data_IF_839707563626
#
_entry.id   IF_839707563626
#
_cell.length_a   1.000
_cell.length_b   1.000
_cell.length_c   1.000
_cell.angle_alpha   90.00
_cell.angle_beta   90.00
_cell.angle_gamma   90.00
#
_symmetry.space_group_name_H-M   'P 1'
#
loop_
_entity.id
_entity.type
_entity.pdbx_description
1 polymer ?
#
# COMPACT_ATOMS: atom_id res chain seq x y z
N UNK A 1 48.50 4.64 38.35
CA UNK A 1 47.79 3.55 37.58
C UNK A 1 46.14 3.68 38.00
N UNK A 2 45.38 3.51 36.96
CA UNK A 2 43.84 3.23 36.74
C UNK A 2 43.11 4.61 36.13
N UNK A 3 43.68 4.88 35.00
CA UNK A 3 42.96 5.91 33.60
C UNK A 3 42.87 4.86 32.67
N UNK A 4 42.99 3.84 32.75
CA UNK A 4 42.65 2.66 31.06
C UNK A 4 41.83 2.22 31.27
N UNK A 5 41.03 1.85 32.28
CA UNK A 5 39.56 0.93 32.60
C UNK A 5 38.66 1.78 32.34
N UNK A 6 38.34 3.09 32.75
CA UNK A 6 37.40 4.12 32.44
C UNK A 6 36.92 3.89 31.25
N UNK A 7 38.05 4.20 30.07
CA UNK A 7 37.47 4.39 28.85
C UNK A 7 37.29 3.07 28.07
N UNK A 8 37.94 2.01 28.44
CA UNK A 8 37.10 0.98 27.85
C UNK A 8 35.56 0.92 28.09
N UNK A 9 35.48 0.76 29.50
CA UNK A 9 34.14 0.74 30.07
C UNK A 9 32.48 1.46 29.37
N UNK A 10 33.19 2.73 28.84
CA UNK A 10 32.49 3.59 28.14
C UNK A 10 32.50 3.30 26.68
N UNK A 11 33.30 2.75 26.40
CA UNK A 11 33.41 2.84 24.29
C UNK A 11 32.69 1.19 24.27
N UNK A 12 32.70 0.03 25.49
CA UNK A 12 31.96 -0.88 25.71
C UNK A 12 29.98 -0.62 25.79
N UNK A 13 30.00 0.58 26.35
CA UNK A 13 28.16 1.03 26.89
C UNK A 13 27.88 1.07 25.48
N UNK A 14 29.24 2.41 25.09
CA UNK A 14 28.29 3.06 23.42
C UNK A 14 28.17 2.21 23.02
N UNK A 15 29.34 1.12 22.23
CA UNK A 15 28.71 -0.01 21.48
C UNK A 15 27.26 -1.29 21.60
N UNK A 16 26.77 -1.34 23.18
CA UNK A 16 26.37 -2.06 23.57
C UNK A 16 24.69 -1.45 22.59
N UNK A 17 25.13 -0.36 23.39
CA UNK A 17 23.62 0.79 22.80
C UNK A 17 23.49 0.94 21.58
N UNK A 18 24.69 0.55 20.63
CA UNK A 18 24.28 0.96 19.11
C UNK A 18 23.86 -0.45 18.51
N UNK A 19 24.24 -1.48 19.67
CA UNK A 19 23.60 -2.92 18.65
C UNK A 19 21.90 -3.26 18.76
N UNK A 20 21.73 -2.14 19.45
CA UNK A 20 19.81 -2.81 20.11
C UNK A 20 18.78 -1.90 19.45
N UNK A 21 18.81 -2.24 17.93
CA UNK A 21 17.65 -1.66 16.97
C UNK A 21 17.56 -1.55 15.68
N UNK A 22 17.49 -2.85 15.05
CA UNK A 22 17.13 -3.70 13.92
C UNK A 22 15.29 -2.93 14.50
N UNK A 23 15.25 -2.37 13.03
CA UNK A 23 14.03 -1.36 13.71
C UNK A 23 12.66 -2.36 13.10
N UNK A 24 13.27 -2.35 11.79
CA UNK A 24 12.27 -3.50 11.32
C UNK A 24 12.66 -4.01 9.61
N UNK A 25 12.41 -5.34 9.44
CA UNK A 25 12.71 -6.08 8.58
C UNK A 25 11.14 -5.48 7.03
N UNK A 26 11.41 -5.12 5.61
CA UNK A 26 10.49 -5.57 4.79
C UNK A 26 10.78 -6.75 4.06
N UNK A 27 9.91 -8.06 4.18
CA UNK A 27 10.14 -8.79 2.90
C UNK A 27 9.14 -8.73 1.90
N UNK A 28 9.07 -9.09 0.48
CA UNK A 28 8.25 -8.92 -0.31
C UNK A 28 8.04 -10.51 -0.48
N UNK A 29 6.44 -10.78 -0.15
CA UNK A 29 5.72 -11.86 0.21
C UNK A 29 6.21 -12.43 -1.38
N UNK A 30 5.97 -14.13 -1.46
CA UNK A 30 5.34 -14.95 -2.23
C UNK A 30 3.64 -14.78 -2.24
N UNK A 31 3.55 -14.10 -3.45
CA UNK A 31 1.88 -14.25 -3.30
C UNK A 31 1.44 -14.72 -2.47
N UNK A 32 0.20 -13.55 -1.88
CA UNK A 32 -0.35 -14.07 -0.93
C UNK A 32 -2.03 -15.01 -1.35
N UNK A 33 -2.29 -16.42 -0.79
CA UNK A 33 -2.81 -17.41 -0.93
C UNK A 33 -3.96 -16.92 -0.51
N UNK A 34 -5.61 -16.81 -1.06
CA UNK A 34 -6.59 -16.68 -0.19
C UNK A 34 -7.63 -17.94 -0.92
N UNK A 35 -8.08 -18.41 0.43
CA UNK A 35 -8.64 -19.51 -0.11
C UNK A 35 -10.36 -19.55 0.67
N UNK A 36 -11.34 -19.52 0.05
CA UNK A 36 -12.60 -19.40 0.10
C UNK A 36 -13.78 -20.47 -0.45
N UNK A 37 -14.99 -21.01 -0.06
CA UNK A 37 -15.31 -21.50 -0.41
C UNK A 37 -16.78 -21.35 -1.18
N UNK A 38 -17.01 -19.96 -1.52
CA UNK A 38 -18.02 -19.65 -2.18
C UNK A 38 -17.18 -19.34 -3.36
N UNK A 39 -18.60 -18.64 -4.49
CA UNK A 39 -18.22 -19.03 -6.05
C UNK A 39 -17.35 -18.08 -6.43
N UNK A 40 -16.95 -17.16 -5.85
CA UNK A 40 -15.80 -16.00 -5.52
C UNK A 40 -14.07 -16.61 -5.85
N UNK A 41 -14.73 -17.40 -4.84
CA UNK A 41 -12.94 -18.28 -4.36
C UNK A 41 -12.82 -19.08 -5.33
N UNK A 42 -13.99 -19.96 -5.90
CA UNK A 42 -13.96 -20.86 -6.93
C UNK A 42 -13.36 -20.05 -7.98
N UNK A 43 -13.63 -18.85 -8.53
CA UNK A 43 -12.65 -18.44 -9.78
C UNK A 43 -10.99 -17.34 -9.07
N UNK A 44 -11.16 -17.59 -7.69
CA UNK A 44 -9.80 -17.21 -7.16
C UNK A 44 -9.01 -18.03 -7.12
N UNK A 45 -9.31 -19.54 -6.98
CA UNK A 45 -8.10 -20.99 -7.16
C UNK A 45 -8.12 -21.13 -8.77
N UNK A 46 -9.03 -20.49 -9.70
CA UNK A 46 -8.88 -21.14 -10.72
C UNK A 46 -7.83 -20.18 -11.13
N UNK A 47 -7.57 -18.96 -11.13
CA UNK A 47 -7.21 -17.53 -11.58
C UNK A 47 -5.32 -17.99 -10.93
N UNK A 48 -5.69 -18.25 -9.75
CA UNK A 48 -4.01 -18.89 -9.51
C UNK A 48 -3.54 -20.17 -9.65
N UNK A 49 -4.77 -21.00 -10.40
CA UNK A 49 -3.72 -22.13 -10.73
C UNK A 49 -2.75 -21.49 -12.41
N UNK A 50 -1.89 -21.48 -12.20
CA UNK A 50 -0.67 -20.80 -14.00
C UNK A 50 -1.00 -22.30 -14.58
N UNK A 51 -2.07 -21.86 -15.69
CA UNK A 51 -2.81 -22.65 -17.08
C UNK A 51 -1.66 -22.63 -18.09
N UNK A 52 -0.92 -21.75 -18.18
CA UNK A 52 -0.52 -21.28 -19.31
C UNK A 52 -1.46 -20.25 -19.92
N UNK A 53 -2.25 -19.88 -19.23
CA UNK A 53 -3.06 -18.44 -19.92
C UNK A 53 -2.54 -17.19 -19.69
N UNK A 54 -2.28 -16.03 -20.52
CA UNK A 54 -1.79 -15.21 -20.74
C UNK A 54 -2.67 -13.90 -19.72
N UNK A 55 -1.70 -13.41 -19.05
CA UNK A 55 -1.86 -11.98 -18.14
C UNK A 55 -3.68 -11.91 -17.82
N UNK A 56 -3.97 -11.24 -19.22
CA UNK A 56 -4.85 -10.99 -19.88
C UNK A 56 -5.89 -12.02 -19.13
N UNK A 57 -6.15 -13.24 -19.65
CA UNK A 57 -7.00 -14.03 -19.27
C UNK A 57 -7.16 -14.29 -17.68
N UNK A 58 -6.01 -14.67 -16.86
CA UNK A 58 -6.19 -14.31 -15.21
C UNK A 58 -7.13 -13.02 -14.75
N UNK A 59 -6.44 -12.21 -15.30
CA UNK A 59 -7.23 -11.14 -14.82
C UNK A 59 -9.11 -10.76 -15.42
N UNK A 60 -9.44 -11.41 -16.09
CA UNK A 60 -10.79 -12.11 -16.54
C UNK A 60 -11.39 -12.64 -15.61
N UNK A 61 -10.44 -13.83 -15.29
CA UNK A 61 -11.01 -14.53 -14.21
C UNK A 61 -11.15 -14.28 -12.71
N UNK A 62 -10.18 -13.09 -12.28
CA UNK A 62 -10.32 -12.69 -10.91
C UNK A 62 -11.74 -11.58 -11.22
N UNK A 63 -11.87 -10.85 -12.33
CA UNK A 63 -12.85 -9.96 -12.46
C UNK A 63 -14.34 -10.38 -12.30
N UNK A 64 -14.68 -12.00 -13.09
CA UNK A 64 -15.39 -13.23 -12.53
C UNK A 64 -15.87 -13.18 -10.69
N UNK A 65 -14.64 -13.21 -10.29
CA UNK A 65 -14.26 -13.18 -8.85
C UNK A 65 -15.13 -12.04 -8.36
N UNK A 66 -14.63 -10.62 -8.86
CA UNK A 66 -14.63 -9.79 -8.16
C UNK A 66 -16.24 -9.35 -8.33
N UNK A 67 -16.94 -10.05 -9.90
CA UNK A 67 -18.46 -9.63 -9.79
C UNK A 67 -19.04 -10.84 -8.83
N UNK A 68 -18.69 -12.53 -9.26
CA UNK A 68 -19.69 -12.68 -8.23
C UNK A 68 -19.48 -12.25 -6.43
N UNK A 69 -18.29 -11.39 -5.84
CA UNK A 69 -18.57 -11.38 -5.14
C UNK A 69 -19.17 -10.10 -5.04
N UNK A 70 -19.25 -9.14 -5.61
CA UNK A 70 -19.88 -7.80 -6.05
C UNK A 70 -21.40 -7.93 -5.54
N UNK A 71 -22.07 -9.26 -6.56
CA UNK A 71 -23.32 -9.52 -6.24
C UNK A 71 -23.59 -9.93 -4.85
N UNK A 72 -23.04 -10.65 -3.86
CA UNK A 72 -23.24 -10.96 -2.72
C UNK A 72 -23.26 -9.71 -1.86
N UNK A 73 -22.08 -9.12 -2.00
CA UNK A 73 -22.02 -7.34 -0.91
C UNK A 73 -23.36 -6.69 -1.31
N UNK A 74 -24.17 -6.91 -2.55
CA UNK A 74 -24.98 -6.14 -2.72
C UNK A 74 -26.59 -6.51 -2.10
N UNK A 75 -26.92 -7.55 -2.05
CA UNK A 75 -27.40 -8.00 -0.99
C UNK A 75 -27.31 -8.22 0.35
N UNK A 76 -25.89 -8.61 1.18
CA UNK A 76 -25.34 -8.84 1.92
C UNK A 76 -24.39 -7.87 2.59
N UNK A 77 -23.76 -6.51 2.70
CA UNK A 77 -23.34 -5.51 3.04
C UNK A 77 -21.82 -5.80 3.87
N UNK A 78 -22.55 -6.41 4.89
CA UNK A 78 -21.58 -7.16 6.06
C UNK A 78 -20.90 -8.64 5.82
N UNK A 79 -21.31 -9.25 4.11
CA UNK A 79 -20.83 -10.42 4.17
C UNK A 79 -19.36 -10.33 4.62
N UNK A 80 -18.43 -10.89 5.27
CA UNK A 80 -16.91 -10.58 5.68
C UNK A 80 -16.23 -11.26 4.72
N UNK A 81 -16.82 -12.39 4.39
CA UNK A 81 -16.03 -13.22 3.21
C UNK A 81 -16.27 -13.03 1.98
N UNK A 82 -17.46 -12.45 1.20
CA UNK A 82 -17.53 -11.73 0.05
C UNK A 82 -16.53 -10.08 -0.33
N UNK A 83 -16.46 -9.57 1.03
CA UNK A 83 -15.66 -8.64 1.07
C UNK A 83 -14.48 -8.67 0.85
N UNK A 84 -13.73 -9.80 1.73
CA UNK A 84 -12.10 -10.53 1.35
C UNK A 84 -12.10 -11.16 -0.29
N UNK A 85 -12.57 -11.91 -0.57
CA UNK A 85 -12.73 -12.51 -1.76
C UNK A 85 -12.93 -11.00 -2.91
N UNK A 86 -13.43 -10.00 -2.37
CA UNK A 86 -13.68 -8.99 -3.45
C UNK A 86 -12.63 -8.48 -3.51
N UNK A 87 -11.62 -7.69 -1.82
CA UNK A 87 -10.60 -6.91 -1.91
C UNK A 87 -9.30 -7.88 -2.93
N UNK A 88 -9.32 -8.92 -2.41
CA UNK A 88 -8.44 -10.09 -2.81
C UNK A 88 -8.27 -10.09 -4.46
N UNK A 89 -9.48 -10.41 -5.07
CA UNK A 89 -9.46 -10.16 -6.46
C UNK A 89 -9.09 -9.30 -7.06
N UNK A 90 -9.37 -7.73 -7.20
CA UNK A 90 -8.99 -6.44 -7.18
C UNK A 90 -7.48 -6.64 -7.25
N UNK A 91 -7.16 -6.57 -5.90
CA UNK A 91 -5.48 -6.71 -5.45
C UNK A 91 -4.61 -7.96 -6.36
N UNK A 92 -4.96 -8.72 -7.28
CA UNK A 92 -4.56 -9.94 -7.79
C UNK A 92 -4.68 -8.79 -9.06
N UNK A 93 -5.50 -8.57 -9.69
CA UNK A 93 -5.83 -7.92 -11.36
C UNK A 93 -4.79 -6.47 -11.18
N UNK A 94 -4.27 -5.70 -10.18
CA UNK A 94 -3.48 -4.80 -9.83
C UNK A 94 -2.27 -5.35 -10.21
N UNK A 95 -2.00 -6.49 -9.33
CA UNK A 95 -0.22 -6.88 -9.12
C UNK A 95 -0.01 -7.73 -10.49
N UNK A 96 -0.86 -8.30 -11.37
CA UNK A 96 -0.47 -8.79 -12.69
C UNK A 96 -0.54 -7.37 -13.87
N UNK A 97 -1.43 -6.56 -13.35
CA UNK A 97 -1.33 -5.19 -14.17
C UNK A 97 -0.10 -4.70 -14.47
N UNK A 98 0.65 -4.61 -13.11
CA UNK A 98 1.69 -4.07 -12.81
C UNK A 98 2.93 -5.40 -13.12
N UNK A 99 2.90 -6.25 -12.98
CA UNK A 99 3.96 -7.78 -13.43
C UNK A 99 3.93 -7.56 -14.81
N UNK A 100 3.13 -7.05 -15.63
CA UNK A 100 2.56 -7.37 -16.67
C UNK A 100 3.21 -6.31 -17.93
N UNK A 101 2.92 -5.11 -17.25
CA UNK A 101 3.19 -4.04 -17.48
C UNK A 101 1.88 -3.19 -18.32
N UNK A 102 0.67 -3.92 -18.35
CA UNK A 102 -0.25 -3.90 -18.86
C UNK A 102 -0.42 -1.94 -18.82
N UNK A 103 -1.34 -1.65 -19.77
CA UNK A 103 -1.76 -0.21 -19.73
C UNK A 103 -3.40 0.05 -19.78
N UNK A 104 -4.30 -0.65 -19.28
CA UNK A 104 -5.43 -0.38 -19.36
C UNK A 104 -6.24 1.13 -18.87
N UNK A 105 -5.27 2.41 -18.98
CA UNK A 105 -4.99 3.48 -18.84
C UNK A 105 -5.12 4.19 -20.37
N UNK A 106 -4.49 3.78 -21.19
CA UNK A 106 -4.44 3.83 -22.03
C UNK A 106 -4.63 3.28 -23.53
N UNK A 107 -5.81 2.26 -23.34
CA UNK A 107 -7.09 1.69 -24.11
C UNK A 107 -7.26 0.47 -23.33
N UNK A 108 -8.30 0.13 -23.26
CA UNK A 108 -9.20 -1.31 -22.64
C UNK A 108 -8.72 -2.19 -23.38
N UNK A 109 -8.39 -3.21 -22.37
CA UNK A 109 -8.20 -4.50 -22.22
C UNK A 109 -9.33 -5.86 -22.37
N UNK A 110 -8.83 -6.19 -23.26
CA UNK A 110 -9.68 -7.34 -23.33
C UNK A 110 -9.39 -8.64 -22.98
N UNK A 111 -10.15 -9.19 -21.73
CA UNK A 111 -9.70 -9.99 -20.79
C UNK A 111 -10.65 -11.17 -20.59
N UNK A 112 -10.46 -12.50 -21.26
CA UNK A 112 -11.44 -13.37 -21.41
C UNK A 112 -11.27 -14.07 -20.06
N UNK A 113 -13.13 -14.44 -19.80
CA UNK A 113 -13.44 -14.89 -18.31
C UNK A 113 -13.71 -15.92 -18.61
N UNK A 114 -14.37 -16.53 -17.25
CA UNK A 114 -14.94 -18.53 -17.79
C UNK A 114 -15.97 -18.43 -18.27
N UNK A 115 -16.94 -17.41 -18.72
CA UNK A 115 -17.90 -17.56 -19.21
C UNK A 115 -18.34 -16.23 -20.59
N UNK A 116 -17.61 -15.26 -20.04
CA UNK A 116 -17.86 -13.97 -21.37
C UNK A 116 -15.87 -13.43 -21.42
N UNK A 117 -15.97 -12.68 -22.77
CA UNK A 117 -14.96 -11.44 -22.37
C UNK A 117 -15.52 -10.35 -21.82
N UNK A 118 -14.24 -9.78 -21.08
CA UNK A 118 -14.23 -8.46 -19.97
C UNK A 118 -13.40 -7.40 -20.83
N UNK A 119 -13.92 -6.38 -20.79
CA UNK A 119 -13.32 -5.34 -21.33
C UNK A 119 -12.83 -4.23 -20.31
N UNK A 120 -11.49 -4.21 -19.83
CA UNK A 120 -10.43 -3.55 -18.30
C UNK A 120 -10.11 -2.38 -18.73
N UNK A 121 -10.81 -1.23 -18.20
CA UNK A 121 -10.48 -0.31 -18.39
C UNK A 121 -9.99 0.62 -16.63
N UNK A 122 -9.10 1.60 -16.55
CA UNK A 122 -8.78 2.31 -16.14
C UNK A 122 -9.28 3.69 -16.26
N UNK A 123 -9.92 4.42 -14.82
CA UNK A 123 -9.96 5.94 -15.10
C UNK A 123 -9.32 6.46 -13.62
N UNK A 124 -8.42 6.98 -13.91
CA UNK A 124 -7.91 7.88 -12.68
C UNK A 124 -8.89 9.01 -12.23
N UNK A 125 -9.51 9.05 -11.39
CA UNK A 125 -10.53 9.93 -10.74
C UNK A 125 -9.46 10.78 -9.71
N UNK A 126 -8.29 10.56 -9.41
CA UNK A 126 -8.00 11.06 -8.37
C UNK A 126 -7.19 12.33 -9.13
N UNK A 127 -6.25 12.91 -7.74
CA UNK A 127 -5.33 13.95 -8.58
C UNK A 127 -4.40 14.12 -9.71
N UNK A 128 -4.56 14.35 -10.66
CA UNK A 128 -3.08 14.32 -11.68
C UNK A 128 -1.91 13.57 -11.16
N UNK A 129 -1.40 14.25 -9.83
CA UNK A 129 -0.65 13.46 -9.57
C UNK A 129 -0.05 11.95 -8.85
N UNK A 130 -1.23 11.31 -9.22
CA UNK A 130 -1.53 10.09 -8.60
C UNK A 130 -1.84 9.38 -10.25
N UNK A 131 -1.69 9.74 -11.12
CA UNK A 131 -1.84 8.88 -12.65
C UNK A 131 -0.98 7.75 -12.41
N UNK A 132 -1.58 6.41 -12.76
CA UNK A 132 -1.00 5.24 -13.20
C UNK A 132 -0.09 5.37 -13.96
N UNK A 133 0.19 6.07 -14.90
CA UNK A 133 1.16 6.51 -15.59
C UNK A 133 2.48 7.38 -15.05
N UNK A 134 2.26 7.77 -13.80
CA UNK A 134 3.51 7.95 -13.40
C UNK A 134 3.68 7.32 -12.26
N UNK A 135 3.33 6.27 -11.64
CA UNK A 135 2.94 5.24 -10.45
C UNK A 135 2.87 4.19 -10.23
N UNK A 136 3.67 2.83 -9.87
CA UNK A 136 3.45 1.57 -9.66
C UNK A 136 2.79 1.60 -8.95
N UNK A 137 0.99 0.95 -8.91
CA UNK A 137 0.28 0.35 -8.25
C UNK A 137 0.78 -1.02 -7.41
N UNK A 138 1.11 -1.44 -6.26
CA UNK A 138 1.46 -2.65 -6.14
C UNK A 138 0.08 -2.86 -4.62
N UNK A 139 -0.32 -3.96 -4.54
CA UNK A 139 -0.74 -4.34 -3.40
C UNK A 139 -0.14 -4.53 -2.20
N UNK A 140 -0.35 -3.72 -1.42
CA UNK A 140 0.14 -3.45 -0.03
C UNK A 140 0.30 -4.97 0.82
N UNK A 141 -0.47 -5.89 0.63
CA UNK A 141 -0.92 -7.51 1.11
C UNK A 141 0.77 -8.15 0.00
N UNK A 142 1.67 -7.73 -0.89
CA UNK A 142 2.76 -8.21 -1.22
C UNK A 142 3.54 -7.73 -0.69
N UNK A 143 3.85 -7.34 0.81
CA UNK A 143 4.88 -6.87 1.34
C UNK A 143 4.44 -7.34 2.91
N UNK A 144 5.44 -7.82 3.68
CA UNK A 144 5.16 -8.34 5.37
C UNK A 144 6.18 -7.24 5.86
N UNK A 145 6.04 -6.78 7.31
CA UNK A 145 6.32 -6.26 7.80
C UNK A 145 6.84 -6.97 9.03
N UNK A 146 7.91 -6.85 9.91
CA UNK A 146 8.86 -7.79 10.96
C UNK A 146 9.65 -6.79 11.30
N UNK A 147 8.96 -6.42 13.01
CA UNK A 147 10.48 -6.13 13.78
C UNK A 147 9.64 -5.89 15.10
N UNK A 148 10.60 -5.87 16.01
CA UNK A 148 10.38 -5.67 17.33
C UNK A 148 9.46 -4.91 18.16
N UNK A 149 9.27 -3.80 17.02
CA UNK A 149 8.72 -2.39 17.27
C UNK A 149 7.04 -2.31 16.41
N UNK A 150 6.86 -3.33 15.21
CA UNK A 150 5.93 -3.59 14.55
C UNK A 150 4.90 -4.06 15.30
N UNK A 151 4.51 -3.66 16.19
CA UNK A 151 2.97 -4.11 17.37
C UNK A 151 1.92 -4.21 16.43
N UNK A 152 1.27 -3.15 15.94
CA UNK A 152 0.24 -2.36 15.43
C UNK A 152 0.52 -2.10 13.81
N UNK A 153 -0.43 -2.60 12.93
CA UNK A 153 -0.42 -1.86 11.58
C UNK A 153 -1.77 -0.98 11.56
N UNK A 154 -1.46 0.18 11.07
CA UNK A 154 -2.79 1.31 10.90
C UNK A 154 -3.19 0.64 9.44
N UNK A 155 -4.50 -0.18 9.79
CA UNK A 155 -5.05 -0.76 8.45
C UNK A 155 -6.49 -0.16 8.82
N UNK A 156 -7.33 -0.08 7.65
CA UNK A 156 -8.74 -0.05 7.96
C UNK A 156 -9.41 -0.97 7.18
N UNK A 157 -10.43 -1.37 7.84
CA UNK A 157 -11.30 -2.41 7.30
C UNK A 157 -12.27 -1.94 6.35
N UNK A 158 -12.13 -2.38 5.26
CA UNK A 158 -13.66 -1.96 3.99
C UNK A 158 -13.35 -2.69 2.69
N UNK A 159 -14.27 -1.78 1.62
CA UNK A 159 -14.23 -2.24 0.34
C UNK A 159 -13.16 -1.73 -0.54
N UNK A 160 -12.39 -2.89 -1.60
CA UNK A 160 -11.00 -2.32 -2.15
C UNK A 160 -9.96 -2.87 -1.89
N UNK A 161 -9.41 -3.16 -2.57
CA UNK A 161 -7.50 -3.22 -2.63
C UNK A 161 -6.59 -2.09 -1.92
N UNK A 162 -6.19 -2.57 -0.58
CA UNK A 162 -5.39 -2.14 -0.49
C UNK A 162 -3.92 -1.49 -1.08
N UNK A 163 -3.83 -0.99 -2.00
CA UNK A 163 -2.83 -0.56 -2.51
C UNK A 163 -1.81 0.44 -2.14
N UNK A 164 -0.22 0.16 -2.49
CA UNK A 164 1.00 1.45 -2.81
C UNK A 164 1.23 1.84 -3.40
N UNK A 165 0.76 3.17 -4.45
CA UNK A 165 1.40 4.05 -4.97
C UNK A 165 3.29 4.18 -4.69
N UNK A 166 3.95 3.85 -5.89
CA UNK A 166 5.27 4.25 -5.87
C UNK A 166 5.48 4.94 -7.01
N UNK A 167 6.20 6.40 -6.51
CA UNK A 167 6.89 7.10 -7.91
C UNK A 167 7.47 6.30 -9.20
N UNK A 168 7.18 6.72 -10.31
CA UNK A 168 8.32 5.76 -11.25
C UNK A 168 9.55 6.54 -12.21
N UNK A 169 9.50 8.14 -11.49
CA UNK A 169 10.28 8.93 -11.56
C UNK A 169 11.46 8.50 -9.93
N UNK A 170 12.63 8.38 -10.26
CA UNK A 170 13.47 8.56 -9.20
C UNK A 170 14.02 9.21 -8.11
N UNK A 171 13.66 10.57 -8.70
CA UNK A 171 13.65 11.43 -8.41
C UNK A 171 12.85 11.93 -7.31
N UNK A 172 12.28 11.97 -6.03
CA UNK A 172 10.91 12.41 -6.02
C UNK A 172 10.94 13.94 -5.71
N UNK A 173 12.03 15.05 -5.32
CA UNK A 173 11.80 16.28 -5.43
C UNK A 173 11.32 16.36 -6.54
N UNK A 174 11.68 16.01 -7.82
CA UNK A 174 10.67 16.65 -9.22
C UNK A 174 8.97 16.80 -8.46
N UNK A 175 8.31 15.43 -7.76
CA UNK A 175 7.03 15.45 -7.78
C UNK A 175 6.90 16.15 -6.06
N UNK A 176 7.44 16.13 -5.02
CA UNK A 176 7.36 16.97 -3.88
C UNK A 176 8.47 17.33 -3.24
N UNK A 177 8.40 18.54 -3.61
CA UNK A 177 10.14 19.11 -3.01
C UNK A 177 10.77 19.11 -1.89
N UNK A 178 9.58 18.57 -1.01
CA UNK A 178 10.00 17.59 0.42
C UNK A 178 10.24 16.69 0.58
N UNK A 179 9.89 15.61 -0.54
CA UNK A 179 10.57 14.71 -0.61
C UNK A 179 11.89 14.24 -0.06
N UNK A 180 12.24 13.19 0.74
CA UNK A 180 13.69 13.12 1.08
C UNK A 180 14.11 11.69 0.64
N UNK A 181 12.90 11.17 -0.04
CA UNK A 181 14.38 9.56 -0.41
C UNK A 181 13.85 9.75 -2.60
N UNK A 182 14.04 8.62 -2.94
CA UNK A 182 14.06 8.58 -4.56
C UNK A 182 13.07 8.52 -4.87
N UNK A 183 11.82 7.79 -4.10
CA UNK A 183 10.25 7.47 -5.02
C UNK A 183 9.86 7.80 -3.89
N UNK A 184 8.61 8.52 -3.82
CA UNK A 184 7.48 8.95 -3.12
C UNK A 184 6.42 8.08 -3.01
N UNK A 185 5.48 7.72 -1.95
CA UNK A 185 5.11 6.19 -1.70
C UNK A 185 3.68 7.15 -0.88
N UNK A 186 2.61 6.33 -1.69
CA UNK A 186 1.30 7.32 -0.79
C UNK A 186 0.56 5.69 -0.83
N UNK A 187 -0.37 5.64 -0.23
CA UNK A 187 -1.50 4.42 0.11
C UNK A 187 -2.99 4.85 -0.39
N UNK A 188 -3.17 4.04 -1.17
CA UNK A 188 -4.32 4.23 -1.85
C UNK A 188 -5.06 3.01 -2.09
N UNK A 189 -6.69 3.01 -2.58
CA UNK A 189 -7.59 1.77 -2.61
C UNK A 189 -7.79 1.75 -3.95
N UNK A 190 -7.51 0.41 -4.87
CA UNK A 190 -8.23 0.21 -6.19
C UNK A 190 -8.99 -0.38 -5.81
N UNK A 191 -10.56 -0.22 -6.79
CA UNK A 191 -11.42 -0.62 -7.12
C UNK A 191 -12.06 -1.12 -8.34
N UNK A 192 -12.91 -1.99 -8.17
CA UNK A 192 -13.63 -2.08 -9.66
C UNK A 192 -15.23 -1.79 -9.77
N UNK A 193 -15.41 -1.19 -10.86
CA UNK A 193 -17.05 -1.22 -11.05
C UNK A 193 -17.12 -2.00 -12.33
N UNK A 194 -18.33 -2.79 -12.25
CA UNK A 194 -18.42 -3.43 -13.30
C UNK A 194 -19.72 -2.90 -13.43
N UNK A 195 -20.23 -3.24 -15.08
CA UNK A 195 -21.06 -2.70 -15.62
C UNK A 195 -21.66 -3.53 -17.21
N UNK A 196 -22.46 -4.49 -16.38
CA UNK A 196 -22.30 -5.81 -18.24
C UNK A 196 -20.80 -6.20 -18.26
N UNK A 197 -20.75 -6.05 -19.28
CA UNK A 197 -19.27 -6.87 -19.78
C UNK A 197 -18.11 -6.02 -19.63
N UNK A 198 -18.11 -4.78 -19.40
CA UNK A 198 -17.55 -3.65 -18.95
C UNK A 198 -17.00 -3.75 -17.16
N UNK A 199 -15.72 -3.78 -17.28
CA UNK A 199 -14.89 -3.74 -15.88
C UNK A 199 -14.23 -2.20 -15.94
N UNK A 200 -14.81 -1.66 -14.81
CA UNK A 200 -13.28 0.05 -14.61
C UNK A 200 -12.98 0.10 -13.98
N UNK A 201 -11.36 0.10 -13.41
CA UNK A 201 -10.36 0.15 -12.51
C UNK A 201 -10.77 1.54 -11.60
N UNK A 202 -10.84 1.99 -10.31
CA UNK A 202 -10.64 3.57 -9.60
C UNK A 202 -9.69 2.48 -8.91
N UNK A 203 -9.25 3.98 -8.57
CA UNK A 203 -8.01 4.60 -7.72
C UNK A 203 -8.45 5.94 -6.74
N UNK A 204 -8.54 5.58 -5.48
CA UNK A 204 -9.28 6.17 -4.59
C UNK A 204 -8.16 6.87 -3.22
N UNK A 205 -8.06 7.75 -2.98
CA UNK A 205 -7.29 8.05 -1.82
C UNK A 205 -8.11 8.04 -0.60
N UNK A 206 -7.38 7.50 0.25
CA UNK A 206 -8.25 6.99 1.98
C UNK A 206 -8.08 7.54 2.57
N UNK A 207 -7.02 8.94 2.54
CA UNK A 207 -7.00 10.30 3.08
C UNK A 207 -8.09 11.28 3.22
N UNK A 208 -8.68 11.40 1.71
CA UNK A 208 -9.49 12.56 1.19
C UNK A 208 -10.92 12.07 1.08
N UNK A 209 -11.25 10.38 0.90
CA UNK A 209 -12.53 9.76 1.25
C UNK A 209 -12.17 8.74 1.79
N UNK A 210 -13.43 8.58 2.79
CA UNK A 210 -13.40 7.17 4.31
C UNK A 210 -14.44 6.30 3.44
N UNK A 211 -15.32 6.94 2.65
CA UNK A 211 -16.18 5.75 2.35
C UNK A 211 -16.27 5.44 0.43
N UNK A 212 -17.21 4.92 -0.22
CA UNK A 212 -17.35 4.80 -1.72
C UNK A 212 -18.95 3.97 -1.44
N UNK A 213 -19.61 4.59 -3.09
CA UNK A 213 -20.83 3.75 -3.31
C UNK A 213 -20.54 3.06 -4.45
N UNK A 214 -20.75 1.41 -4.06
CA UNK A 214 -20.82 0.11 -5.29
C UNK A 214 -21.96 -0.12 -5.00
N UNK A 215 -22.57 -0.40 -6.34
CA UNK A 215 -23.98 -0.69 -6.95
C UNK A 215 -25.43 -0.23 -5.55
N UNK A 216 -25.01 1.12 -5.84
CA UNK A 216 -26.28 1.65 -4.35
C UNK A 216 -25.68 1.77 -3.52
N UNK A 217 -25.01 0.92 -2.59
CA UNK A 217 -24.77 1.26 -1.32
C UNK A 217 -23.41 1.78 -0.93
N UNK A 218 -23.30 1.98 0.34
CA UNK A 218 -22.03 2.95 0.79
C UNK A 218 -21.49 1.82 1.62
N UNK A 219 -19.88 1.69 1.53
CA UNK A 219 -19.10 0.82 2.32
C UNK A 219 -17.78 1.64 2.93
N UNK A 220 -17.08 1.67 3.94
CA UNK A 220 -16.07 2.34 4.23
C UNK A 220 -14.48 1.34 2.96
N UNK A 221 -13.90 2.41 2.61
CA UNK A 221 -12.68 2.08 1.76
C UNK A 221 -11.91 0.93 2.82
N UNK A 222 -11.03 0.11 2.45
CA UNK A 222 -10.41 -0.99 2.91
C UNK A 222 -8.85 0.27 2.57
N UNK A 223 -7.94 0.68 3.23
CA UNK A 223 -6.93 0.99 3.82
C UNK A 223 -5.66 0.14 4.05
N UNK A 224 -4.54 0.63 3.69
CA UNK A 224 -3.24 0.11 4.39
C UNK A 224 -2.42 1.36 4.49
N UNK A 225 -1.94 2.08 5.62
CA UNK A 225 -1.14 3.60 6.34
C UNK A 225 0.00 2.80 6.49
N UNK A 226 0.06 1.81 6.68
CA UNK A 226 1.88 1.19 7.22
C UNK A 226 2.39 0.43 5.95
N UNK A 227 1.91 0.44 4.92
CA UNK A 227 2.83 -0.35 3.49
C UNK A 227 3.47 0.84 3.07
N UNK A 228 2.76 2.35 2.75
CA UNK A 228 3.27 3.00 2.26
C UNK A 228 4.86 3.91 3.04
N UNK A 229 4.51 4.41 4.16
CA UNK A 229 5.35 4.77 5.86
C UNK A 229 6.18 3.71 5.31
N UNK A 230 6.27 2.46 6.05
CA UNK A 230 7.29 1.76 5.72
C UNK A 230 8.33 1.63 5.30
N UNK A 231 7.74 1.74 3.91
CA UNK A 231 8.49 1.40 2.08
C UNK A 231 9.46 2.70 1.97
N UNK A 232 9.25 3.61 2.55
CA UNK A 232 9.72 4.97 2.40
C UNK A 232 10.83 5.48 3.42
N UNK A 233 10.41 4.53 4.87
CA UNK A 233 11.55 4.79 5.45
C UNK A 233 12.57 3.48 5.64
N UNK A 234 12.24 2.31 5.06
CA UNK A 234 13.13 1.50 4.17
C UNK A 234 14.14 2.02 3.40
N UNK A 235 13.60 2.92 2.17
CA UNK A 235 13.82 3.49 1.52
C UNK A 235 15.29 4.23 1.64
N UNK A 236 14.69 5.40 2.81
CA UNK A 236 15.46 6.26 3.79
C UNK A 236 16.64 5.84 4.56
N UNK A 237 16.21 4.82 4.97
CA UNK A 237 17.45 4.20 6.22
C UNK A 237 17.41 5.52 6.98
N UNK A 238 16.55 5.82 7.74
CA UNK A 238 16.48 7.08 9.07
C UNK A 238 17.87 6.71 10.12
N UNK A 239 17.77 6.16 10.61
CA UNK A 239 18.81 6.02 11.20
C UNK A 239 20.82 5.94 10.73
N UNK A 240 20.67 6.25 9.35
CA UNK A 240 21.88 6.67 9.05
C UNK A 240 21.62 8.01 9.05
N UNK A 241 20.90 8.69 8.63
CA UNK A 241 20.20 10.23 8.25
C UNK A 241 20.63 10.68 10.04
N UNK A 242 20.13 9.88 10.56
CA UNK A 242 19.73 10.67 12.11
C UNK A 242 21.22 10.98 12.84
N UNK A 243 22.24 10.02 12.66
CA UNK A 243 23.56 10.02 12.84
C UNK A 243 24.31 11.20 11.92
N UNK A 244 24.19 10.85 11.24
CA UNK A 244 24.71 12.21 9.71
C UNK A 244 24.22 13.65 10.01
N UNK A 245 22.62 13.70 10.44
CA UNK A 245 22.08 14.85 10.92
C UNK A 245 22.82 15.46 12.31
N UNK A 246 23.42 14.71 12.86
CA UNK A 246 23.73 14.71 14.38
C UNK A 246 25.38 15.74 13.98
N UNK A 247 25.89 15.26 13.08
CA UNK A 247 27.46 15.95 12.46
C UNK A 247 27.07 16.76 11.31
N UNK A 248 25.86 17.04 10.48
CA UNK A 248 25.81 17.72 9.87
C UNK A 248 24.64 18.39 9.75
N UNK A 249 24.00 18.80 10.33
CA UNK A 249 22.53 19.68 10.36
C UNK A 249 22.65 20.07 9.25
N UNK A 250 23.27 21.25 8.55
CA UNK A 250 22.93 22.13 7.55
C UNK A 250 22.26 21.16 6.24
N UNK A 251 22.74 19.76 6.18
CA UNK A 251 22.40 19.16 5.20
C UNK A 251 21.12 18.35 4.86
N UNK A 252 20.06 18.80 6.27
CA UNK A 252 18.79 18.39 6.34
C UNK A 252 17.69 19.33 6.74
N UNK A 253 18.45 20.86 6.75
CA UNK A 253 17.42 22.17 6.85
C UNK A 253 16.13 22.21 6.28
N UNK A 254 15.97 21.35 4.89
CA UNK A 254 15.66 21.66 3.57
C UNK A 254 13.95 21.05 3.70
N UNK A 255 13.78 20.24 5.32
CA UNK A 255 12.38 19.62 5.09
C UNK A 255 12.05 18.63 6.25
N UNK A 256 11.27 20.05 7.42
CA UNK A 256 10.44 20.08 8.26
C UNK A 256 8.93 19.57 7.22
N UNK A 257 8.40 18.71 7.91
CA UNK A 257 6.71 18.02 7.15
C UNK A 257 5.94 17.47 8.27
N UNK A 258 4.90 18.00 7.92
CA UNK A 258 3.68 17.52 8.24
C UNK A 258 2.73 16.36 7.71
N UNK A 259 3.06 14.80 8.26
CA UNK A 259 1.66 14.14 7.58
C UNK A 259 1.02 13.45 8.21
N UNK A 260 0.03 13.47 7.77
CA UNK A 260 -1.23 13.02 8.12
C UNK A 260 -2.00 11.68 7.74
N UNK A 261 -2.13 11.05 9.18
CA UNK A 261 -2.15 9.40 8.94
C UNK A 261 -3.34 9.22 8.87
N UNK A 262 -4.74 9.64 8.89
CA UNK A 262 -6.22 9.71 9.16
C UNK A 262 -6.83 10.95 8.43
N UNK A 263 -7.84 10.75 7.36
CA UNK A 263 -8.73 11.54 7.33
C UNK A 263 -9.39 12.89 8.04
N UNK A 264 -9.31 13.74 8.15
CA UNK A 264 -9.72 14.60 8.73
C UNK A 264 -10.56 14.89 9.52
N UNK A 265 -11.47 14.49 10.53
CA UNK A 265 -12.61 14.44 11.19
C UNK A 265 -12.81 15.50 12.32
N UNK A 266 -13.62 16.43 11.81
CA UNK A 266 -14.19 17.68 13.31
C UNK A 266 -14.09 17.27 14.28
N UNK A 267 -14.89 15.99 14.02
CA UNK A 267 -15.38 15.56 15.67
C UNK A 267 -14.47 14.91 16.69
N UNK A 268 -13.04 14.73 15.96
CA UNK A 268 -11.77 14.35 16.62
C UNK A 268 -10.80 15.37 16.90
N UNK A 269 -10.78 14.68 18.18
CA UNK A 269 -9.31 16.08 18.22
C UNK A 269 -8.04 15.89 17.71
N UNK A 270 -7.28 16.29 16.77
CA UNK A 270 -6.01 15.98 16.08
C UNK A 270 -4.99 16.21 17.19
N UNK A 271 -4.02 14.82 16.85
CA UNK A 271 -2.66 14.89 17.64
C UNK A 271 -1.62 15.19 16.63
N UNK A 272 -1.00 15.87 17.28
CA UNK A 272 0.54 16.29 16.92
C UNK A 272 1.74 15.53 17.40
N UNK A 273 2.47 14.55 16.79
CA UNK A 273 3.18 14.13 16.97
C UNK A 273 4.66 14.83 16.72
N UNK A 274 5.81 15.24 17.60
CA UNK A 274 6.72 15.98 17.59
C UNK A 274 8.19 15.08 17.89
N UNK A 275 8.62 14.68 17.08
CA UNK A 275 10.08 13.72 17.64
C UNK A 275 11.32 14.42 18.37
N UNK A 276 12.14 14.08 19.09
CA UNK A 276 13.04 14.93 19.82
C UNK A 276 14.39 15.41 19.04
N UNK A 277 14.97 15.72 19.35
CA UNK A 277 16.34 16.46 19.09
C UNK A 277 17.21 15.11 19.35
N UNK A 278 17.85 14.63 17.93
CA UNK A 278 18.47 13.83 17.25
C UNK A 278 18.09 12.53 16.92
N UNK A 279 16.11 12.32 16.98
CA UNK A 279 15.33 11.67 16.08
C UNK A 279 14.81 11.93 14.92
N UNK A 280 13.89 11.13 14.21
CA UNK A 280 13.34 11.47 13.40
C UNK A 280 11.78 10.53 13.68
N UNK A 281 10.77 11.50 12.62
CA UNK A 281 9.56 11.54 12.46
C UNK A 281 9.23 9.57 12.64
N UNK A 282 10.74 8.76 12.54
CA UNK A 282 10.25 6.94 12.72
C UNK A 282 10.40 6.43 13.79
N UNK A 283 10.37 7.54 14.44
CA UNK A 283 10.02 7.46 16.49
C UNK A 283 8.52 7.13 16.33
N UNK A 284 7.42 7.14 15.50
CA UNK A 284 5.85 7.74 16.62
C UNK A 284 5.50 6.28 15.20
N UNK A 285 6.07 5.79 14.41
CA UNK A 285 5.95 4.91 13.84
C UNK A 285 6.34 3.34 14.66
N UNK A 286 6.40 3.16 16.00
CA UNK A 286 7.20 2.28 16.71
C UNK A 286 6.02 1.56 17.39
#
# INVERSE_FOLDING_TARGET
MNNRFFSCTVIALATVALAGCNTYSIATQKRPVHRSSTVAGQYIDRAGKRDGSGPEAQIGIYLDAAAAATKVLANAPSEVQARADYNFAVARIFDIIDAAGLKPWSAPLRCPGATHEWFLSLKSNSQPDQSPAHYQLVPADRYSFKGRLVVEQADKEGVGAALVAKSKVPDATKIDPFAQGKHVYYGITGLVDILGVNATLRVVDPLAQETVVMQGRTYPLAANFTAPIALALAELKPRKRELRGLFKPDEFTSGPRLARLQPYDPKKIPILCIHGLGDSQATWHR
#
